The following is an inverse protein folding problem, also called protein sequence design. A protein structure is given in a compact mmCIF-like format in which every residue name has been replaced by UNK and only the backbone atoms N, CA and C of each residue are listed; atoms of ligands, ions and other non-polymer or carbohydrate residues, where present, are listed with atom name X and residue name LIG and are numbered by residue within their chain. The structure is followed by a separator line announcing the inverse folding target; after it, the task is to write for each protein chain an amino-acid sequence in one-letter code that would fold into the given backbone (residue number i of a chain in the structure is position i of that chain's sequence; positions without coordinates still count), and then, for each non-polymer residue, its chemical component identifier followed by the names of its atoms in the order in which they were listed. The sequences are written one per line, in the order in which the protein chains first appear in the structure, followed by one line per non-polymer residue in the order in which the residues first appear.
data_IF_419569478665
#
_entry.id   IF_419569478665
#
_cell.length_a   1.000
_cell.length_b   1.000
_cell.length_c   1.000
_cell.angle_alpha   90.00
_cell.angle_beta   90.00
_cell.angle_gamma   90.00
#
_symmetry.space_group_name_H-M   'P 1'
#
loop_
_entity.id
_entity.type
_entity.pdbx_description
1 polymer ?
#
# COMPACT_ATOMS: atom_id res chain seq x y z
N UNK A 1 11.12 46.78 54.29
CA UNK A 1 10.66 46.69 52.69
C UNK A 1 11.01 45.81 51.39
N UNK A 2 10.55 45.05 51.05
CA UNK A 2 10.77 44.93 49.44
C UNK A 2 11.91 43.94 49.45
N UNK A 3 11.41 42.19 50.06
CA UNK A 3 11.67 41.09 48.63
C UNK A 3 12.40 41.16 47.46
N UNK A 4 13.35 40.45 47.36
CA UNK A 4 13.59 39.53 45.80
C UNK A 4 14.15 38.77 46.26
N UNK A 5 13.48 37.20 46.69
CA UNK A 5 13.67 35.86 46.04
C UNK A 5 13.10 35.20 45.06
N UNK A 6 14.53 35.16 44.23
CA UNK A 6 15.01 34.74 42.80
C UNK A 6 14.57 33.38 42.68
N UNK A 7 13.19 32.87 42.40
CA UNK A 7 12.92 31.57 42.33
C UNK A 7 12.96 31.20 40.70
N UNK A 8 14.43 30.39 40.07
CA UNK A 8 14.61 29.45 38.80
C UNK A 8 13.73 28.20 39.01
N UNK A 9 12.53 28.88 38.07
CA UNK A 9 11.81 27.67 37.45
C UNK A 9 12.44 26.65 36.30
N UNK A 10 12.93 25.59 36.66
CA UNK A 10 13.39 24.90 35.60
C UNK A 10 12.58 24.19 35.25
N UNK A 11 12.49 24.49 33.36
CA UNK A 11 11.33 23.92 32.57
C UNK A 11 12.18 22.63 32.01
N UNK A 12 11.53 21.46 32.57
CA UNK A 12 11.85 19.79 32.39
C UNK A 12 10.94 19.89 31.10
N UNK A 13 11.16 19.97 29.96
CA UNK A 13 11.01 19.48 28.46
C UNK A 13 11.70 18.22 28.04
N UNK A 14 10.33 17.52 28.62
CA UNK A 14 10.32 16.15 27.99
C UNK A 14 10.71 15.72 26.57
N UNK A 15 11.66 15.67 26.42
CA UNK A 15 11.75 15.61 24.35
C UNK A 15 11.62 13.70 24.75
N UNK A 16 10.43 13.62 24.24
CA UNK A 16 9.99 12.15 24.19
C UNK A 16 10.87 11.90 22.59
N UNK A 17 11.88 11.57 22.73
CA UNK A 17 12.30 10.96 21.42
C UNK A 17 12.08 9.70 21.03
N UNK A 18 11.07 9.14 20.54
CA UNK A 18 10.86 7.99 19.70
C UNK A 18 12.26 7.33 19.37
N UNK A 19 12.50 6.27 20.24
CA UNK A 19 13.89 5.60 20.01
C UNK A 19 13.29 4.37 18.78
N UNK A 20 13.54 4.78 17.53
CA UNK A 20 12.97 4.05 16.74
C UNK A 20 13.99 2.39 16.24
N UNK A 21 13.42 1.40 16.20
CA UNK A 21 14.16 0.05 16.97
C UNK A 21 15.10 -0.35 15.63
N UNK A 22 15.71 -1.60 15.78
CA UNK A 22 16.59 -2.24 14.52
C UNK A 22 16.02 -2.69 13.44
N UNK A 23 15.10 -3.22 14.19
CA UNK A 23 14.12 -3.57 13.47
C UNK A 23 12.83 -2.74 12.98
N UNK A 24 12.67 -1.58 13.34
CA UNK A 24 11.67 -0.45 12.42
C UNK A 24 12.52 0.16 11.28
N UNK A 25 13.58 0.25 11.27
CA UNK A 25 14.86 0.52 10.51
C UNK A 25 14.75 -0.05 9.59
N UNK A 26 14.94 -1.12 9.52
CA UNK A 26 14.91 -2.50 8.87
C UNK A 26 13.67 -2.57 7.81
N UNK A 27 12.77 -2.45 8.48
CA UNK A 27 11.39 -2.34 7.59
C UNK A 27 11.56 -1.12 6.83
N UNK A 28 11.59 -0.12 7.34
CA UNK A 28 11.13 0.87 6.61
C UNK A 28 12.14 1.19 4.94
N UNK A 29 13.78 0.28 5.41
CA UNK A 29 14.51 0.69 4.08
C UNK A 29 13.84 -0.71 3.41
N UNK A 30 13.59 -1.82 3.49
CA UNK A 30 12.64 -2.62 2.63
C UNK A 30 11.26 -2.21 1.96
N UNK A 31 10.59 -1.20 3.04
CA UNK A 31 9.32 -0.56 2.03
C UNK A 31 10.18 0.18 1.01
N UNK A 32 11.00 1.06 0.97
CA UNK A 32 11.87 2.44 0.30
C UNK A 32 12.51 1.07 -0.91
N UNK A 33 12.95 0.28 -1.07
CA UNK A 33 13.35 -0.91 -1.81
C UNK A 33 12.18 -1.43 -2.99
N UNK A 34 11.03 -1.92 -1.86
CA UNK A 34 10.14 -2.05 -2.42
C UNK A 34 9.41 -1.40 -3.63
N UNK A 35 9.16 -0.15 -2.73
CA UNK A 35 8.57 1.45 -3.93
C UNK A 35 9.79 1.60 -4.66
N UNK A 36 10.37 1.29 -4.71
CA UNK A 36 11.68 2.15 -5.95
C UNK A 36 11.98 0.60 -7.09
N UNK A 37 11.33 -0.45 -6.52
CA UNK A 37 11.44 -1.63 -7.48
C UNK A 37 11.34 -1.57 -8.77
N UNK A 38 12.04 -1.99 -10.14
CA UNK A 38 11.93 -1.86 -10.92
C UNK A 38 11.57 -3.30 -11.59
N UNK A 39 12.81 -4.56 -11.20
CA UNK A 39 13.30 -5.75 -12.13
C UNK A 39 12.18 -6.95 -11.28
N UNK A 40 11.99 -8.15 -11.85
CA UNK A 40 11.27 -9.03 -11.38
C UNK A 40 12.41 -9.53 -10.20
N UNK A 41 13.51 -9.43 -10.26
CA UNK A 41 14.27 -9.77 -8.79
C UNK A 41 14.30 -8.88 -7.73
N UNK A 42 13.89 -7.64 -8.03
CA UNK A 42 13.72 -6.65 -6.73
C UNK A 42 12.50 -7.28 -5.96
N UNK A 43 11.29 -7.19 -6.78
CA UNK A 43 10.19 -7.62 -6.10
C UNK A 43 10.16 -8.98 -5.66
N UNK A 44 10.84 -9.74 -5.99
CA UNK A 44 11.49 -11.25 -5.34
C UNK A 44 11.98 -11.33 -4.28
N UNK A 45 12.59 -10.26 -4.33
CA UNK A 45 13.20 -10.28 -2.77
C UNK A 45 12.68 -9.74 -1.42
N UNK A 46 11.75 -8.70 -2.43
CA UNK A 46 11.17 -7.78 -1.53
C UNK A 46 10.13 -8.59 -0.53
N UNK A 47 9.50 -9.72 -1.37
CA UNK A 47 8.27 -11.00 -1.24
C UNK A 47 9.18 -11.72 0.03
N UNK A 48 10.05 -12.17 -0.42
CA UNK A 48 10.68 -13.31 0.61
C UNK A 48 11.26 -12.52 1.74
N UNK A 49 11.71 -11.10 1.87
CA UNK A 49 11.69 -10.19 3.16
C UNK A 49 10.56 -9.93 4.02
N UNK A 50 9.47 -9.79 3.82
CA UNK A 50 8.24 -9.91 4.11
C UNK A 50 7.37 -10.81 4.50
N UNK A 51 7.65 -11.90 3.76
CA UNK A 51 7.50 -13.65 4.05
C UNK A 51 7.77 -13.79 5.65
N UNK A 52 9.22 -13.62 5.09
CA UNK A 52 9.88 -14.45 6.25
C UNK A 52 9.58 -13.02 7.76
N UNK A 53 9.81 -11.81 7.49
CA UNK A 53 9.41 -11.31 8.59
C UNK A 53 7.78 -11.58 8.75
N UNK A 54 6.54 -12.04 8.57
CA UNK A 54 5.36 -12.58 9.24
C UNK A 54 5.57 -13.47 9.31
N UNK A 55 6.58 -14.49 9.58
CA UNK A 55 6.95 -15.87 9.69
C UNK A 55 7.34 -15.80 11.24
N UNK A 56 8.31 -15.02 11.06
CA UNK A 56 8.44 -14.09 12.77
C UNK A 56 8.09 -13.80 13.15
N UNK A 57 7.21 -12.86 13.14
CA UNK A 57 5.95 -12.28 13.55
C UNK A 57 4.76 -13.11 14.32
N UNK A 58 4.60 -13.75 13.19
CA UNK A 58 3.49 -15.88 13.59
C UNK A 58 4.50 -16.41 14.51
N UNK A 59 5.77 -16.23 15.29
CA UNK A 59 6.31 -17.60 16.03
C UNK A 59 6.67 -16.39 17.41
N UNK A 60 6.56 -14.96 17.75
CA UNK A 60 6.48 -14.21 18.51
C UNK A 60 5.75 -13.99 19.61
N UNK A 61 5.75 -13.90 20.90
CA UNK A 61 5.38 -14.06 22.44
C UNK A 61 4.56 -12.55 21.81
N UNK A 62 4.70 -11.63 21.53
CA UNK A 62 4.28 -10.21 21.66
C UNK A 62 3.98 -9.63 20.14
N UNK A 63 3.09 -9.63 19.51
CA UNK A 63 2.89 -9.05 18.03
C UNK A 63 2.06 -7.82 18.73
N UNK A 64 2.39 -6.57 17.65
CA UNK A 64 1.62 -5.42 17.84
C UNK A 64 0.32 -5.41 16.89
N UNK A 65 -0.31 -4.31 17.67
CA UNK A 65 -1.67 -4.45 16.36
C UNK A 65 -0.50 -3.42 15.26
N UNK A 66 0.65 -3.10 15.33
CA UNK A 66 0.66 -2.27 14.55
C UNK A 66 1.53 -2.76 13.26
N UNK A 67 2.02 -4.37 13.64
CA UNK A 67 2.72 -5.61 12.47
C UNK A 67 1.46 -6.16 11.62
N UNK A 68 -0.01 -5.20 10.83
CA UNK A 68 -0.30 -5.63 10.00
C UNK A 68 0.33 -5.05 8.03
N UNK A 69 1.15 -4.28 9.02
CA UNK A 69 2.08 -3.85 7.47
C UNK A 69 2.92 -4.98 7.21
N UNK A 70 3.58 -5.74 7.61
CA UNK A 70 4.27 -6.79 6.95
C UNK A 70 3.20 -7.59 6.76
N UNK A 71 2.46 -8.19 7.00
CA UNK A 71 1.67 -8.68 5.96
C UNK A 71 1.29 -7.58 4.43
N UNK A 72 0.56 -6.86 4.88
CA UNK A 72 0.80 -5.58 3.66
C UNK A 72 1.47 -5.80 2.48
N UNK A 73 2.82 -5.45 2.95
CA UNK A 73 3.60 -5.21 1.73
C UNK A 73 4.11 -6.77 1.57
N UNK A 74 3.90 -7.67 2.27
CA UNK A 74 3.84 -9.14 1.88
C UNK A 74 2.77 -9.40 0.40
N UNK A 75 1.49 -8.99 0.41
CA UNK A 75 0.72 -8.92 -0.72
C UNK A 75 1.16 -7.52 -1.56
N UNK A 76 1.40 -6.60 -1.00
CA UNK A 76 1.98 -5.58 -2.07
C UNK A 76 3.32 -6.30 -3.01
N UNK A 77 4.56 -6.66 -2.43
CA UNK A 77 5.32 -7.08 -3.34
C UNK A 77 4.62 -8.26 -4.38
N UNK A 78 3.87 -9.24 -3.88
CA UNK A 78 3.12 -9.86 -5.25
C UNK A 78 2.50 -9.63 -5.89
N UNK A 79 1.70 -8.43 -5.83
CA UNK A 79 0.69 -7.82 -6.69
C UNK A 79 1.67 -6.62 -7.36
N UNK A 80 2.49 -6.37 -6.52
CA UNK A 80 3.51 -5.36 -7.99
C UNK A 80 4.72 -6.41 -8.40
N UNK A 81 4.82 -7.32 -8.60
CA UNK A 81 5.35 -8.62 -9.35
C UNK A 81 4.59 -8.83 -10.48
N UNK A 82 3.26 -8.85 -10.43
CA UNK A 82 2.46 -9.60 -11.50
C UNK A 82 2.03 -8.51 -12.30
N UNK A 83 2.01 -6.89 -11.80
CA UNK A 83 1.78 -5.65 -12.91
C UNK A 83 2.70 -5.62 -13.38
N UNK A 84 4.09 -5.33 -13.16
CA UNK A 84 5.30 -5.42 -12.92
C UNK A 84 5.02 -6.33 -14.87
N UNK A 85 5.41 -7.71 -14.50
CA UNK A 85 5.44 -8.76 -15.74
C UNK A 85 4.33 -8.57 -16.60
N UNK A 86 2.90 -8.15 -16.25
CA UNK A 86 2.06 -7.80 -17.20
C UNK A 86 2.76 -6.03 -18.05
N UNK A 87 3.07 -5.55 -17.55
CA UNK A 87 3.14 -4.27 -18.13
C UNK A 87 4.64 -4.37 -19.01
N UNK A 88 5.33 -5.94 -18.98
CA UNK A 88 6.66 -6.08 -19.84
C UNK A 88 6.16 -7.18 -20.80
N UNK A 89 4.69 -7.48 -20.85
CA UNK A 89 4.67 -8.43 -21.83
C UNK A 89 4.97 -9.70 -21.46
N UNK A 90 5.76 -10.37 -20.01
CA UNK A 90 5.88 -11.56 -19.43
C UNK A 90 4.87 -12.09 -18.95
N UNK A 91 4.98 -13.73 -19.12
CA UNK A 91 4.02 -14.56 -18.48
C UNK A 91 3.42 -13.99 -16.96
N UNK A 92 2.50 -14.50 -16.38
CA UNK A 92 1.50 -13.76 -15.72
C UNK A 92 1.06 -15.19 -15.18
N UNK A 93 0.92 -14.87 -13.16
CA UNK A 93 0.86 -15.89 -12.24
C UNK A 93 -0.55 -16.14 -11.94
N UNK A 94 -1.57 -14.80 -12.22
CA UNK A 94 -2.54 -13.94 -11.85
C UNK A 94 -3.30 -14.74 -10.72
N UNK A 95 -4.21 -16.19 -10.82
CA UNK A 95 -4.73 -16.45 -9.54
C UNK A 95 -3.85 -17.22 -8.69
N UNK A 96 -2.32 -17.73 -8.81
CA UNK A 96 -1.61 -18.03 -7.51
C UNK A 96 -1.59 -16.72 -6.70
N UNK A 97 -0.94 -15.96 -7.19
CA UNK A 97 -0.29 -14.63 -6.89
C UNK A 97 -1.58 -13.71 -6.32
N UNK A 98 -2.91 -14.16 -6.68
CA UNK A 98 -3.58 -13.46 -5.87
C UNK A 98 -4.12 -14.16 -4.63
N UNK A 99 -4.38 -15.72 -4.78
CA UNK A 99 -4.76 -16.27 -3.87
C UNK A 99 -4.17 -16.34 -2.57
N UNK A 100 -2.44 -15.68 -3.23
CA UNK A 100 -1.38 -16.03 -1.81
C UNK A 100 -1.83 -14.64 -1.37
N UNK A 101 -1.88 -13.22 -2.19
CA UNK A 101 -2.13 -11.77 -1.72
C UNK A 101 -2.93 -11.77 -1.13
N UNK A 102 -4.44 -12.51 -1.36
CA UNK A 102 -5.49 -12.42 -0.65
C UNK A 102 -5.28 -13.07 0.62
N UNK A 103 -5.01 -13.83 0.75
CA UNK A 103 -4.55 -14.40 2.18
C UNK A 103 -3.69 -13.94 3.10
N UNK A 104 -2.41 -13.13 2.39
CA UNK A 104 -2.08 -12.16 3.23
C UNK A 104 -2.70 -10.88 3.83
N UNK A 105 -3.77 -10.62 2.95
CA UNK A 105 -4.97 -9.49 3.52
C UNK A 105 -5.60 -9.96 4.40
N UNK A 106 -6.18 -10.87 4.57
CA UNK A 106 -6.72 -11.66 5.99
C UNK A 106 -5.84 -11.13 7.07
N UNK A 107 -4.73 -11.67 7.04
CA UNK A 107 -4.12 -11.05 8.60
C UNK A 107 -3.68 -9.97 8.37
N UNK A 108 -4.24 -8.86 7.59
CA UNK A 108 -4.08 -7.63 7.78
C UNK A 108 -5.58 -6.98 8.85
N UNK A 109 -6.76 -7.68 7.71
CA UNK A 109 -7.92 -7.32 8.68
C UNK A 109 -8.19 -7.74 10.17
N UNK A 110 -7.43 -9.18 10.52
CA UNK A 110 -7.23 -9.72 11.51
C UNK A 110 -6.84 -8.60 12.85
N UNK A 111 -5.78 -8.11 12.00
CA UNK A 111 -4.76 -6.82 13.15
C UNK A 111 -4.92 -5.78 12.88
N UNK A 112 -6.19 -5.26 11.84
CA UNK A 112 -6.27 -3.76 11.26
C UNK A 112 -7.81 -4.23 10.89
N UNK A 113 -8.89 -4.21 11.22
CA UNK A 113 -10.42 -4.51 10.62
C UNK A 113 -10.67 -3.11 9.47
N UNK A 114 -10.50 -2.30 9.76
CA UNK A 114 -10.67 -0.86 9.36
C UNK A 114 -9.74 -0.16 8.54
N UNK A 115 -9.09 -1.18 7.40
CA UNK A 115 -7.81 -1.00 6.61
C UNK A 115 -8.47 -0.52 5.17
N UNK A 116 -8.21 1.07 4.93
CA UNK A 116 -8.33 1.50 3.34
C UNK A 116 -7.23 0.67 2.91
N UNK A 117 -6.12 0.46 3.28
CA UNK A 117 -4.96 0.13 1.86
C UNK A 117 -5.20 -1.24 1.67
N UNK A 118 -5.67 -1.89 2.71
CA UNK A 118 -6.04 -3.15 2.29
C UNK A 118 -7.02 -3.65 1.05
N UNK A 119 -8.00 -2.73 1.68
CA UNK A 119 -9.19 -2.92 0.64
C UNK A 119 -8.67 -2.06 -0.98
N UNK A 120 -8.23 -1.36 -0.63
CA UNK A 120 -7.15 -0.31 -2.35
C UNK A 120 -6.99 -1.50 -2.73
N UNK A 121 -5.59 -2.36 -2.35
CA UNK A 121 -4.78 -3.53 -2.39
C UNK A 121 -5.92 -5.12 -2.74
N UNK A 122 -6.65 -5.24 -2.38
CA UNK A 122 -7.99 -6.39 -2.85
C UNK A 122 -8.42 -5.79 -4.01
N UNK A 123 -9.10 -4.46 -4.05
CA UNK A 123 -9.34 -3.34 -5.09
C UNK A 123 -8.83 -4.14 -6.98
N UNK A 124 -7.41 -3.77 -6.23
CA UNK A 124 -6.49 -3.81 -7.55
C UNK A 124 -5.76 -5.44 -7.61
N UNK A 125 -6.17 -6.23 -6.89
CA UNK A 125 -5.96 -8.09 -7.02
C UNK A 125 -7.62 -7.87 -8.27
N UNK A 126 -8.50 -7.81 -7.52
CA UNK A 126 -9.61 -7.81 -8.45
C UNK A 126 -9.33 -7.70 -9.54
N UNK A 127 -9.00 -6.41 -10.09
CA UNK A 127 -8.61 -5.72 -10.77
C UNK A 127 -7.80 -6.47 -12.34
N UNK A 128 -6.56 -7.32 -11.39
CA UNK A 128 -6.11 -8.08 -12.12
C UNK A 128 -6.51 -9.37 -12.47
N UNK A 129 -7.28 -9.78 -11.35
CA UNK A 129 -8.34 -11.21 -12.00
C UNK A 129 -9.49 -10.84 -13.15
N UNK A 130 -9.36 -9.39 -13.41
CA UNK A 130 -10.82 -9.23 -14.12
C UNK A 130 -9.99 -9.30 -15.68
N UNK A 131 -8.70 -9.05 -15.62
CA UNK A 131 -7.72 -9.07 -16.98
C UNK A 131 -7.56 -10.07 -17.58
N UNK A 132 -7.96 -11.19 -17.25
CA UNK A 132 -7.72 -12.41 -18.22
C UNK A 132 -8.72 -12.99 -19.18
N UNK A 133 -9.92 -12.08 -19.59
CA UNK A 133 -10.95 -12.68 -20.47
C UNK A 133 -11.89 -13.72 -19.86
N UNK A 134 -11.65 -14.05 -18.80
CA UNK A 134 -12.29 -15.11 -18.29
C UNK A 134 -13.60 -14.98 -17.87
N UNK A 135 -14.90 -15.80 -17.73
CA UNK A 135 -16.10 -15.94 -17.41
C UNK A 135 -16.78 -14.64 -16.34
N UNK A 136 -15.24 -15.14 -15.46
CA UNK A 136 -15.61 -14.44 -13.51
C UNK A 136 -15.14 -12.87 -14.19
N UNK A 137 -15.00 -12.58 -15.40
CA UNK A 137 -14.06 -10.93 -15.61
C UNK A 137 -14.95 -10.26 -14.91
N UNK A 138 -16.41 -10.11 -15.39
CA UNK A 138 -17.31 -9.22 -15.02
C UNK A 138 -17.35 -9.34 -13.13
N UNK A 139 -17.51 -10.15 -12.14
CA UNK A 139 -17.65 -10.73 -11.19
C UNK A 139 -16.17 -10.36 -10.79
N UNK A 140 -15.33 -10.37 -11.35
CA UNK A 140 -14.26 -9.60 -10.44
C UNK A 140 -14.37 -8.51 -10.84
N UNK A 141 -14.30 -7.98 -11.50
CA UNK A 141 -14.29 -6.12 -11.82
C UNK A 141 -15.07 -5.52 -11.20
N UNK A 142 -16.75 -6.29 -10.26
CA UNK A 142 -17.42 -5.62 -9.68
C UNK A 142 -16.73 -6.04 -8.30
N UNK A 143 -16.16 -6.54 -7.72
CA UNK A 143 -15.70 -7.19 -6.56
C UNK A 143 -14.58 -6.20 -6.63
N UNK A 144 -13.61 -5.90 -7.50
CA UNK A 144 -12.44 -4.64 -7.24
C UNK A 144 -13.29 -3.69 -7.32
N UNK A 145 -14.47 -2.99 -7.41
CA UNK A 145 -15.25 -1.96 -6.94
C UNK A 145 -15.92 -1.73 -6.02
N UNK A 146 -16.45 -2.80 -5.29
CA UNK A 146 -16.94 -2.98 -4.01
C UNK A 146 -16.19 -2.50 -3.01
N UNK A 147 -14.38 -3.03 -3.03
CA UNK A 147 -13.73 -2.94 -2.49
C UNK A 147 -12.92 -1.47 -2.90
N UNK A 148 -13.17 -1.05 -3.58
CA UNK A 148 -12.78 0.47 -3.83
C UNK A 148 -13.81 1.42 -2.47
N UNK A 149 -15.27 0.88 -2.83
CA UNK A 149 -16.06 1.60 -2.03
C UNK A 149 -15.74 1.44 -0.81
N UNK A 150 -15.36 0.88 -0.36
CA UNK A 150 -15.20 0.09 1.15
C UNK A 150 -13.89 0.97 1.57
N UNK A 151 -12.77 1.09 1.05
CA UNK A 151 -11.44 2.06 0.78
C UNK A 151 -12.36 3.28 0.83
N UNK A 152 -12.82 4.00 0.03
CA UNK A 152 -13.35 4.83 -0.16
C UNK A 152 -14.05 5.64 1.28
N UNK A 153 -15.27 5.07 1.61
CA UNK A 153 -15.23 4.81 3.35
C UNK A 153 -14.56 5.04 4.45
N UNK A 154 -13.47 4.83 4.18
CA UNK A 154 -12.52 4.34 5.68
C UNK A 154 -11.41 5.57 5.13
N UNK A 155 -10.82 5.71 4.32
CA UNK A 155 -9.75 6.65 3.79
C UNK A 155 -10.09 7.57 2.38
N UNK A 156 -11.23 8.65 2.31
CA UNK A 156 -11.19 9.34 0.73
C UNK A 156 -10.88 10.36 0.52
N UNK A 157 -9.46 10.85 1.31
CA UNK A 157 -8.46 11.38 0.75
C UNK A 157 -7.10 10.54 0.29
N UNK A 158 -7.43 9.46 0.70
CA UNK A 158 -5.89 8.33 0.26
C UNK A 158 -5.93 8.31 -1.12
N UNK A 159 -4.61 8.98 -2.02
CA UNK A 159 -4.33 9.03 -3.64
C UNK A 159 -4.70 8.07 -4.19
N UNK A 160 -3.98 6.86 -3.88
CA UNK A 160 -4.11 5.33 -4.39
C UNK A 160 -5.95 4.77 -4.59
N UNK A 161 -7.10 5.76 -4.27
CA UNK A 161 -8.10 5.37 -5.00
C UNK A 161 -8.04 5.85 -5.59
N UNK A 162 -7.46 7.10 -6.50
CA UNK A 162 -7.65 7.36 -7.38
C UNK A 162 -6.72 6.75 -8.63
N UNK A 163 -6.02 6.16 -7.98
CA UNK A 163 -5.21 5.52 -9.10
C UNK A 163 -5.62 4.41 -9.40
N UNK A 164 -6.73 3.83 -8.61
CA UNK A 164 -7.09 2.49 -9.06
C UNK A 164 -8.31 2.90 -9.24
N UNK A 165 -9.04 3.94 -9.55
CA UNK A 165 -10.16 4.19 -10.37
C UNK A 165 -10.08 4.53 -11.89
N UNK A 166 -8.44 5.03 -11.69
CA UNK A 166 -8.08 5.57 -12.89
C UNK A 166 -7.61 4.74 -13.90
N UNK A 167 -6.90 3.37 -13.29
CA UNK A 167 -6.90 1.63 -13.52
C UNK A 167 -7.94 1.00 -14.33
N UNK A 168 -8.67 1.30 -13.64
CA UNK A 168 -10.06 0.74 -14.27
C UNK A 168 -10.92 1.28 -15.61
N UNK A 169 -10.62 2.71 -15.02
CA UNK A 169 -11.52 3.57 -16.86
C UNK A 169 -10.21 3.05 -17.40
N UNK A 170 -9.21 2.81 -17.32
CA UNK A 170 -8.42 2.61 -18.29
C UNK A 170 -8.66 1.79 -19.69
N UNK A 171 -9.49 1.15 -19.64
CA UNK A 171 -9.55 -0.03 -20.91
C UNK A 171 -10.98 -0.05 -21.29
N UNK A 172 -11.52 1.18 -20.65
CA UNK A 172 -13.65 1.60 -20.95
C UNK A 172 -13.68 3.13 -21.37
N UNK A 173 -12.81 4.12 -20.52
CA UNK A 173 -12.87 5.71 -21.02
C UNK A 173 -11.50 5.72 -20.07
N UNK A 174 -10.55 6.45 -21.57
CA UNK A 174 -9.34 6.95 -21.18
C UNK A 174 -9.07 8.60 -21.10
N UNK A 175 -10.67 9.34 -21.14
CA UNK A 175 -10.40 10.99 -21.11
C UNK A 175 -11.11 10.92 -19.23
N UNK A 176 -11.79 9.71 -19.15
CA UNK A 176 -11.67 9.44 -16.98
C UNK A 176 -10.74 9.15 -16.63
N UNK A 177 -10.33 8.07 -16.86
CA UNK A 177 -8.81 7.79 -16.66
C UNK A 177 -7.68 8.51 -16.38
N UNK A 178 -7.48 9.37 -17.07
CA UNK A 178 -6.74 10.64 -17.27
C UNK A 178 -7.09 11.59 -16.29
N UNK A 179 -8.60 11.54 -15.87
CA UNK A 179 -9.25 12.69 -14.57
C UNK A 179 -8.98 12.23 -13.50
N UNK A 180 -9.08 10.54 -13.28
CA UNK A 180 -8.68 9.91 -12.06
C UNK A 180 -7.30 10.18 -11.63
N UNK A 181 -6.25 9.45 -12.80
CA UNK A 181 -4.69 9.71 -12.34
C UNK A 181 -4.24 11.32 -12.27
N UNK A 182 -4.93 12.39 -13.12
CA UNK A 182 -4.54 13.78 -12.13
C UNK A 182 -5.19 13.86 -10.88
N UNK A 183 -6.07 13.97 -10.80
CA UNK A 183 -6.77 13.66 -9.15
C UNK A 183 -5.61 12.80 -8.07
N UNK A 184 -5.28 11.78 -8.60
CA UNK A 184 -4.49 10.81 -7.43
C UNK A 184 -3.09 11.97 -7.64
N UNK A 185 -2.53 12.54 -9.06
CA UNK A 185 -1.19 13.44 -8.23
C UNK A 185 -1.76 14.24 -7.59
N UNK A 186 -2.86 15.44 -7.37
CA UNK A 186 -3.04 16.36 -7.26
C UNK A 186 -3.12 16.11 -5.28
N UNK A 187 -3.89 14.82 -5.25
CA UNK A 187 -4.09 14.27 -3.34
C UNK A 187 -2.62 13.83 -3.17
N UNK A 188 -1.96 13.32 -3.84
CA UNK A 188 -0.24 13.02 -3.50
C UNK A 188 0.17 14.22 -3.24
N UNK A 189 0.04 15.36 -3.37
CA UNK A 189 0.64 17.09 -2.82
C UNK A 189 0.79 17.50 -1.89
N UNK A 190 -0.56 16.32 -1.31
CA UNK A 190 -0.79 16.88 0.12
C UNK A 190 -0.87 15.77 0.80
N UNK A 191 -1.55 14.45 0.21
CA UNK A 191 -1.66 13.65 1.41
C UNK A 191 -0.12 13.18 2.41
N UNK A 192 0.44 12.93 3.76
CA UNK A 192 1.19 12.80 4.51
C UNK A 192 0.63 11.03 4.97
N UNK A 193 1.99 10.15 4.93
CA UNK A 193 1.60 9.27 5.18
C UNK A 193 1.53 9.30 7.09
N UNK A 194 0.73 8.46 7.79
CA UNK A 194 0.82 8.49 8.76
C UNK A 194 1.31 7.90 9.85
N UNK A 195 2.52 7.24 9.23
CA UNK A 195 4.26 6.98 9.69
C UNK A 195 4.67 6.18 8.61
N UNK A 196 6.41 6.43 8.95
CA UNK A 196 7.35 6.23 7.88
C UNK A 196 7.36 4.84 7.50
N UNK A 197 6.33 4.09 7.71
CA UNK A 197 6.10 2.35 7.60
C UNK A 197 4.65 2.32 6.97
N UNK A 198 3.93 3.80 6.92
CA UNK A 198 2.82 3.39 5.79
C UNK A 198 2.62 3.38 4.71
N UNK A 199 1.98 3.24 3.28
CA UNK A 199 2.50 2.72 2.05
C UNK A 199 2.39 4.40 1.22
N UNK A 200 3.48 4.21 0.82
CA UNK A 200 3.34 5.70 -0.63
C UNK A 200 3.24 5.26 -1.59
N UNK A 201 3.34 4.39 -1.88
CA UNK A 201 2.92 3.77 -3.70
C UNK A 201 2.35 4.43 -4.37
N UNK A 202 2.08 5.05 -5.89
CA UNK A 202 1.50 5.04 -6.47
C UNK A 202 1.73 6.25 -7.71
N UNK A 203 3.06 7.11 -7.06
CA UNK A 203 3.17 7.92 -7.89
C UNK A 203 3.87 7.87 -8.70
N UNK A 204 4.70 6.14 -9.19
CA UNK A 204 5.05 5.97 -10.22
C UNK A 204 4.08 5.10 -11.13
N UNK A 205 3.28 4.74 -10.34
CA UNK A 205 1.63 4.18 -11.46
C UNK A 205 1.17 5.46 -12.42
N UNK A 206 0.67 6.42 -11.48
CA UNK A 206 1.14 7.73 -12.32
C UNK A 206 1.09 7.97 -13.53
N UNK A 207 2.95 8.23 -13.31
CA UNK A 207 3.37 8.59 -14.18
C UNK A 207 3.05 7.82 -15.30
N UNK A 208 3.70 6.69 -15.41
CA UNK A 208 3.24 5.20 -16.14
C UNK A 208 1.88 5.51 -17.14
N UNK A 209 1.11 5.69 -16.04
CA UNK A 209 -0.19 5.46 -17.07
C UNK A 209 -0.87 6.83 -17.78
N UNK A 210 -0.34 8.02 -17.38
CA UNK A 210 -0.18 9.52 -18.24
C UNK A 210 0.72 9.22 -19.02
N UNK A 211 2.01 8.75 -18.88
CA UNK A 211 2.79 8.51 -20.16
C UNK A 211 2.34 7.92 -21.19
N UNK A 212 1.39 6.72 -21.21
CA UNK A 212 0.44 6.26 -21.89
C UNK A 212 -0.91 6.38 -22.72
N UNK A 213 -1.42 7.85 -22.05
CA UNK A 213 -2.62 8.09 -21.95
C UNK A 213 -2.29 9.42 -22.90
N UNK A 214 -1.43 9.49 -23.74
CA UNK A 214 -1.51 10.51 -24.26
C UNK A 214 -2.62 10.90 -25.17
#
# INVERSE_FOLDING_TARGET
MVKKLSILLSMVVAAYGFAQTSAEKGLETQIAKLESAKKTEDFQQSKEYFMKYVNTLSRGTETKKEDWRAYYYTALSLVRAEINAQRQGNVQNIEETSGLAEKYLAGVFLKNPNNAEANILLSQIYLLKSSDNSADSVANLAKANEYLAKAESEDKNNPRIDVIKGEIAFTSNKELAKTYFNSAAAKFKTYSKKSNLDPNWGKEDISYYLSILK
#
